data_IF_495732599122
#
_entry.id   IF_495732599122
#
_cell.length_a   1.000
_cell.length_b   1.000
_cell.length_c   1.000
_cell.angle_alpha   90.00
_cell.angle_beta   90.00
_cell.angle_gamma   90.00
#
_symmetry.space_group_name_H-M   'P 1'
#
loop_
_entity.id
_entity.type
_entity.pdbx_description
1 polymer ?
#
# COMPACT_ATOMS: atom_id res chain seq x y z
N UNK A 1 -22.07 11.64 -13.07
CA UNK A 1 -21.35 10.40 -12.53
C UNK A 1 -19.85 11.54 -12.31
N UNK A 2 -19.08 11.81 -11.27
CA UNK A 2 -18.21 13.14 -11.48
C UNK A 2 -17.20 12.20 -11.41
N UNK A 3 -16.24 12.51 -12.27
CA UNK A 3 -15.16 11.55 -12.55
C UNK A 3 -13.79 11.69 -11.15
N UNK A 4 -13.31 10.82 -10.99
CA UNK A 4 -12.50 11.01 -9.77
C UNK A 4 -11.00 11.10 -10.25
N UNK A 5 -10.56 12.42 -9.31
CA UNK A 5 -9.42 13.06 -9.58
C UNK A 5 -8.18 12.68 -9.90
N UNK A 6 -8.18 11.76 -9.76
CA UNK A 6 -6.82 10.87 -10.01
C UNK A 6 -5.50 11.62 -10.12
N UNK A 7 -5.53 12.26 -8.58
CA UNK A 7 -4.09 13.06 -8.58
C UNK A 7 -2.96 12.60 -7.51
N UNK A 8 -3.94 11.30 -6.86
CA UNK A 8 -3.11 11.12 -5.96
C UNK A 8 -1.75 10.91 -6.54
N UNK A 9 -0.37 11.59 -5.71
CA UNK A 9 0.78 11.22 -6.12
C UNK A 9 1.23 11.56 -7.71
N UNK A 10 0.74 12.38 -7.92
CA UNK A 10 1.42 12.97 -9.38
C UNK A 10 2.84 12.98 -9.66
N UNK A 11 3.51 13.34 -8.40
CA UNK A 11 4.87 13.68 -7.85
C UNK A 11 5.51 12.47 -8.21
N UNK A 12 4.66 11.59 -7.98
CA UNK A 12 5.89 10.22 -7.91
C UNK A 12 6.22 9.50 -9.68
N UNK A 13 7.30 9.58 -9.43
CA UNK A 13 7.83 9.79 -10.98
C UNK A 13 8.85 7.93 -10.46
N UNK A 14 9.12 6.70 -11.66
CA UNK A 14 9.24 6.10 -11.41
C UNK A 14 10.39 5.46 -12.69
N UNK A 15 11.26 4.59 -11.89
CA UNK A 15 12.10 3.83 -13.07
C UNK A 15 11.46 2.72 -13.76
N UNK A 16 11.83 2.56 -15.13
CA UNK A 16 11.78 1.47 -15.93
C UNK A 16 12.10 0.02 -15.85
N UNK A 17 11.10 -0.56 -15.22
CA UNK A 17 11.17 -2.02 -14.72
C UNK A 17 11.44 -1.87 -13.13
N UNK A 18 11.01 -1.12 -12.48
CA UNK A 18 11.03 -0.74 -11.01
C UNK A 18 10.08 -1.65 -10.33
N UNK A 19 10.50 -2.49 -9.41
CA UNK A 19 9.05 -3.31 -8.84
C UNK A 19 8.41 -2.79 -7.90
N UNK A 20 7.21 -2.45 -7.79
CA UNK A 20 6.70 -1.53 -7.17
C UNK A 20 5.59 -2.01 -6.34
N UNK A 21 4.74 -2.21 -5.54
CA UNK A 21 3.64 -2.54 -4.54
C UNK A 21 3.07 -1.31 -3.97
N UNK A 22 1.51 -0.91 -4.54
CA UNK A 22 0.90 0.10 -3.99
C UNK A 22 0.23 -0.95 -3.35
N UNK A 23 -0.10 -0.39 -1.69
CA UNK A 23 -1.22 -0.47 -1.01
C UNK A 23 -2.23 0.81 -0.52
N UNK A 24 -3.11 0.41 -1.04
CA UNK A 24 -4.37 1.07 -0.52
C UNK A 24 -4.67 0.98 0.84
N UNK A 25 -4.99 1.68 2.25
CA UNK A 25 -5.50 1.32 3.19
C UNK A 25 -7.18 1.56 3.51
N UNK A 26 -7.75 0.25 3.59
CA UNK A 26 -9.46 -0.15 3.95
C UNK A 26 -9.50 -0.46 2.60
N UNK A 27 -10.87 0.88 2.14
CA UNK A 27 -11.91 1.17 1.29
C UNK A 27 -11.13 2.26 0.79
N UNK A 28 -10.35 2.53 0.84
CA UNK A 28 -9.42 3.77 0.10
C UNK A 28 -8.91 2.86 -1.00
N UNK A 29 -9.38 2.47 -1.85
CA UNK A 29 -8.28 1.97 -3.00
C UNK A 29 -8.74 2.25 -4.10
N UNK A 30 -9.83 3.16 -4.48
CA UNK A 30 -9.48 4.09 -5.79
C UNK A 30 -8.82 4.28 -6.43
N UNK A 31 -8.40 5.95 -5.61
CA UNK A 31 -7.30 6.27 -6.23
C UNK A 31 -5.39 5.84 -6.50
N UNK A 32 -5.77 4.78 -5.29
CA UNK A 32 -4.33 4.11 -5.19
C UNK A 32 -4.41 3.44 -6.28
N UNK A 33 -5.60 2.60 -6.75
CA UNK A 33 -5.67 1.91 -7.83
C UNK A 33 -5.09 2.85 -9.33
N UNK A 34 -5.59 3.99 -9.25
CA UNK A 34 -5.75 4.86 -10.65
C UNK A 34 -3.81 5.18 -10.60
N UNK A 35 -3.03 5.45 -9.29
CA UNK A 35 -1.94 6.03 -8.93
C UNK A 35 -1.19 4.44 -9.62
N UNK A 36 -1.42 3.47 -9.13
CA UNK A 36 -0.80 2.12 -9.86
C UNK A 36 -1.11 1.84 -11.49
N UNK A 37 -1.97 2.14 -12.42
CA UNK A 37 -2.50 2.11 -13.31
C UNK A 37 -0.82 3.03 -13.79
N UNK A 38 -1.09 4.63 -13.10
CA UNK A 38 0.05 5.31 -14.10
C UNK A 38 1.80 4.54 -13.65
N UNK A 39 1.62 4.33 -12.84
CA UNK A 39 3.22 3.86 -12.66
C UNK A 39 3.77 2.98 -13.52
N UNK A 40 2.40 2.22 -13.42
CA UNK A 40 2.53 0.33 -14.78
C UNK A 40 2.93 1.38 -16.16
N UNK A 41 1.51 1.69 -16.51
CA UNK A 41 1.79 3.47 -17.81
C UNK A 41 3.40 3.82 -17.72
N UNK A 42 4.24 3.74 -17.04
CA UNK A 42 5.11 4.84 -17.09
C UNK A 42 6.08 3.64 -16.89
N UNK A 43 6.54 2.68 -16.74
CA UNK A 43 7.10 1.59 -17.32
C UNK A 43 7.68 0.71 -16.08
N UNK A 44 6.97 1.13 -14.61
CA UNK A 44 7.45 0.41 -13.60
C UNK A 44 6.63 -1.27 -13.53
N UNK A 45 7.10 -2.32 -12.79
CA UNK A 45 6.57 -3.62 -12.41
C UNK A 45 5.56 -3.31 -11.66
N UNK A 46 4.13 -3.12 -11.49
CA UNK A 46 3.52 -2.76 -10.25
C UNK A 46 2.34 -3.83 -9.95
N UNK A 47 2.45 -4.36 -8.02
CA UNK A 47 1.61 -5.30 -7.62
C UNK A 47 0.44 -4.11 -7.12
N UNK A 48 -0.24 -4.42 -6.69
CA UNK A 48 -1.48 -3.79 -6.17
C UNK A 48 -2.01 -4.59 -5.21
N UNK A 49 -2.71 -4.50 -4.03
CA UNK A 49 -3.25 -4.78 -3.12
C UNK A 49 -3.58 -3.59 -1.92
N UNK A 50 -4.39 -4.32 -0.92
CA UNK A 50 -5.25 -3.61 0.27
C UNK A 50 -4.92 -3.78 1.40
N UNK A 51 -4.80 -3.02 2.37
CA UNK A 51 -5.05 -3.88 3.77
C UNK A 51 -6.47 -3.93 4.39
N UNK A 52 -6.93 -5.02 5.04
CA UNK A 52 -8.08 -5.01 5.48
C UNK A 52 -8.36 -5.49 6.73
N UNK A 53 -9.68 -5.62 7.64
CA UNK A 53 -9.79 -5.78 8.57
C UNK A 53 -10.04 -7.08 9.10
N UNK A 54 -10.24 -7.66 7.72
CA UNK A 54 -10.44 -9.32 7.74
C UNK A 54 -9.33 -10.59 8.28
N UNK A 55 -9.43 -10.94 9.38
CA UNK A 55 -8.36 -11.93 9.72
C UNK A 55 -8.72 -13.67 9.21
N UNK A 56 -7.60 -13.30 7.84
CA UNK A 56 -7.55 -14.39 7.43
C UNK A 56 -6.62 -15.84 7.70
N UNK A 57 -6.84 -16.66 8.04
CA UNK A 57 -5.71 -17.55 8.41
C UNK A 57 -4.72 -17.51 7.16
N UNK A 58 -3.20 -17.61 7.99
CA UNK A 58 -2.48 -18.03 6.82
C UNK A 58 -2.29 -19.76 6.33
N UNK A 59 -2.39 -20.06 5.27
CA UNK A 59 -2.27 -21.13 4.73
C UNK A 59 -2.56 -21.46 3.43
N UNK A 60 -2.57 -22.46 2.48
CA UNK A 60 -2.67 -22.68 1.14
C UNK A 60 -2.38 -21.44 0.56
N UNK A 61 -3.50 -19.93 -0.10
CA UNK A 61 -2.89 -19.18 -0.95
C UNK A 61 -2.45 -18.34 -0.16
N UNK A 62 -2.56 -18.15 1.70
CA UNK A 62 -2.31 -16.99 2.28
C UNK A 62 -0.66 -17.66 3.00
N UNK A 63 0.29 -17.08 2.42
CA UNK A 63 1.80 -17.51 2.75
C UNK A 63 2.33 -16.77 3.76
N UNK A 64 2.08 -15.59 3.84
CA UNK A 64 2.29 -14.39 5.34
C UNK A 64 1.25 -13.14 5.30
N UNK A 65 1.07 -12.86 6.85
CA UNK A 65 0.43 -11.90 7.12
C UNK A 65 0.70 -10.88 8.35
N UNK A 66 0.91 -9.26 7.67
CA UNK A 66 1.57 -8.44 8.87
C UNK A 66 0.57 -8.01 9.37
N UNK A 67 0.32 -8.30 10.61
CA UNK A 67 -1.01 -7.02 11.54
C UNK A 67 -0.66 -6.28 12.05
N UNK A 68 -1.18 -4.70 12.43
CA UNK A 68 -0.80 -3.54 12.69
C UNK A 68 -2.18 -3.01 12.89
N UNK A 69 -2.19 -1.98 13.68
CA UNK A 69 -3.04 -1.32 14.31
C UNK A 69 -3.95 -0.18 12.97
N UNK A 70 -5.05 0.12 13.14
CA UNK A 70 -5.86 0.96 12.37
C UNK A 70 -5.08 2.07 11.81
N UNK A 71 -5.38 2.48 10.93
CA UNK A 71 -4.69 4.26 10.62
C UNK A 71 -5.99 5.54 10.91
N UNK A 72 -6.99 5.02 11.85
CA UNK A 72 -7.92 5.88 12.22
C UNK A 72 -8.21 5.67 13.58
N UNK A 73 -7.42 5.35 14.50
CA UNK A 73 -7.17 5.44 15.98
C UNK A 73 -8.44 4.67 16.72
N UNK A 74 -9.03 3.85 16.15
CA UNK A 74 -10.36 3.04 16.15
C UNK A 74 -9.39 1.89 17.06
N UNK A 75 -7.97 1.78 16.99
CA UNK A 75 -7.74 0.42 17.98
C UNK A 75 -7.89 -0.96 17.31
N UNK A 76 -8.36 -1.17 16.23
CA UNK A 76 -9.12 -2.02 14.92
C UNK A 76 -8.15 -2.79 13.95
N UNK A 77 -7.30 -4.31 14.64
CA UNK A 77 -6.75 -4.80 13.90
C UNK A 77 -7.04 -5.14 12.56
N UNK A 78 -5.76 -4.35 11.73
CA UNK A 78 -5.71 -4.56 10.01
C UNK A 78 -4.69 -5.41 9.57
N UNK A 79 -5.15 -5.81 8.33
CA UNK A 79 -3.61 -7.02 7.89
C UNK A 79 -3.40 -6.87 6.87
N UNK A 80 -2.29 -6.78 6.15
CA UNK A 80 -1.50 -7.06 4.51
C UNK A 80 -1.52 -8.65 4.77
N UNK A 81 -1.63 -9.22 3.68
CA UNK A 81 -1.45 -10.54 3.03
C UNK A 81 -0.12 -10.32 1.76
N UNK A 82 -0.06 -11.90 2.03
CA UNK A 82 1.28 -12.32 1.05
C UNK A 82 2.34 -10.74 0.51
N UNK A 83 2.74 -9.58 1.26
CA UNK A 83 3.87 -8.68 1.32
C UNK A 83 5.22 -9.65 1.92
N UNK A 84 5.06 -10.29 3.52
CA UNK A 84 6.17 -10.69 3.85
C UNK A 84 7.51 -11.07 2.94
N UNK A 85 6.94 -12.35 2.68
CA UNK A 85 7.97 -13.18 2.35
C UNK A 85 8.73 -12.77 0.57
N UNK A 86 7.83 -11.16 0.21
CA UNK A 86 7.95 -10.53 -1.25
C UNK A 86 9.36 -9.87 -0.92
N UNK A 87 9.95 -9.02 -2.34
CA UNK A 87 10.57 -8.09 -2.61
C UNK A 87 10.89 -7.10 -3.43
N UNK A 88 10.18 -5.94 -2.57
CA UNK A 88 10.02 -4.45 -3.95
C UNK A 88 11.25 -3.72 -3.58
N UNK A 89 11.33 -2.67 -4.81
CA UNK A 89 12.60 -2.04 -5.29
C UNK A 89 11.92 -0.73 -4.61
N UNK A 90 10.14 -0.65 -4.07
CA UNK A 90 9.74 0.52 -3.59
C UNK A 90 8.17 0.08 -3.16
N UNK A 91 7.91 0.75 -1.57
CA UNK A 91 6.57 -0.12 -1.38
C UNK A 91 5.27 2.01 -1.00
N UNK A 92 4.61 2.02 -1.42
CA UNK A 92 3.86 3.23 -1.71
C UNK A 92 2.60 2.81 -0.84
N UNK A 93 2.35 3.29 0.22
CA UNK A 93 1.06 2.82 1.23
C UNK A 93 0.53 4.50 1.20
N UNK A 94 -0.83 3.97 0.65
CA UNK A 94 -1.87 5.15 0.34
C UNK A 94 -3.00 5.31 0.75
N UNK A 95 -3.15 6.18 1.83
CA UNK A 95 -3.86 6.57 2.91
C UNK A 95 -4.86 7.44 2.70
N UNK A 96 -6.20 8.34 2.99
CA UNK A 96 -6.37 9.41 3.03
C UNK A 96 -6.59 10.10 4.21
N UNK A 97 -5.52 9.16 5.45
CA UNK A 97 -5.53 9.90 6.90
C UNK A 97 -4.36 10.29 6.57
N UNK A 98 -3.52 11.40 7.82
CA UNK A 98 -2.36 11.88 8.00
C UNK A 98 -1.40 10.80 7.61
N UNK A 99 -0.22 10.85 6.83
CA UNK A 99 0.91 10.02 7.10
C UNK A 99 1.45 9.51 8.12
N UNK A 100 1.24 10.36 9.77
CA UNK A 100 1.32 10.23 10.91
C UNK A 100 0.97 9.21 11.30
N UNK A 101 -0.31 8.81 11.15
CA UNK A 101 -1.27 8.46 11.64
C UNK A 101 -0.87 6.32 11.14
N UNK A 102 0.04 6.35 10.36
CA UNK A 102 0.52 5.05 9.93
C UNK A 102 1.17 4.52 11.00
N UNK A 103 0.36 3.01 11.63
CA UNK A 103 0.95 2.24 12.09
C UNK A 103 2.46 1.80 11.87
N UNK A 104 3.52 2.80 13.00
CA UNK A 104 4.97 2.26 12.85
C UNK A 104 5.42 0.46 12.62
N UNK A 105 4.74 -0.09 13.40
CA UNK A 105 4.73 -1.77 13.04
C UNK A 105 4.71 -2.16 11.51
N UNK A 106 3.21 -1.42 10.66
CA UNK A 106 3.27 -1.43 9.53
C UNK A 106 4.27 -1.08 8.82
N UNK A 107 5.03 0.32 9.23
CA UNK A 107 6.00 0.87 8.30
C UNK A 107 7.64 -0.26 8.54
N UNK A 108 7.81 -0.13 9.63
CA UNK A 108 8.79 -1.54 9.51
C UNK A 108 8.61 -2.70 9.46
N UNK A 109 7.48 -3.66 9.12
CA UNK A 109 7.53 -4.83 8.50
C UNK A 109 7.66 -4.85 7.13
N UNK A 110 6.87 -3.40 6.28
CA UNK A 110 7.46 -3.55 4.89
C UNK A 110 8.93 -3.09 4.22
N UNK A 111 9.81 -2.03 5.53
CA UNK A 111 11.25 -1.55 5.50
C UNK A 111 11.71 -2.76 5.46
N UNK A 112 11.68 -3.82 5.64
CA UNK A 112 12.08 -5.24 5.73
C UNK A 112 11.69 -5.87 4.75
N UNK A 113 11.50 -5.83 3.46
CA UNK A 113 10.89 -5.79 2.19
C UNK A 113 11.37 -5.57 0.75
N UNK A 114 11.26 -4.18 1.67
CA UNK A 114 11.54 -2.60 0.34
C UNK A 114 13.03 -1.91 1.12
N UNK A 115 13.73 -1.34 0.41
CA UNK A 115 14.80 -0.13 0.36
C UNK A 115 14.13 1.03 0.85
N UNK A 116 12.90 1.56 0.08
CA UNK A 116 11.79 2.42 -0.02
C UNK A 116 10.43 2.27 0.47
N UNK A 117 10.00 2.68 1.55
CA UNK A 117 8.53 3.03 1.85
C UNK A 117 8.09 4.10 1.84
N UNK A 118 7.12 4.85 1.83
CA UNK A 118 6.62 5.94 1.30
C UNK A 118 5.19 6.01 1.68
N UNK A 119 4.60 6.65 2.04
CA UNK A 119 3.01 7.28 2.61
C UNK A 119 2.91 8.21 1.69
N UNK A 120 1.47 8.13 0.95
CA UNK A 120 1.22 8.94 0.25
C UNK A 120 -0.04 9.00 0.31
N UNK A 121 -0.30 10.52 0.76
CA UNK A 121 -2.04 11.41 1.21
C UNK A 121 -1.98 12.32 0.55
N UNK A 122 -2.79 13.22 0.92
CA UNK A 122 -3.20 14.66 0.26
C UNK A 122 -3.31 15.75 0.76
N UNK A 123 -2.13 15.38 1.65
CA UNK A 123 -1.34 16.22 2.52
C UNK A 123 -0.37 16.95 2.03
#
# INVERSE_FOLDING_TARGET
MQIPASDLGLQVQVSHGENILVLGTGEFVWEPFLLAERLEAAGAQVVFSSTTRSPISTGYAIQSAIAFSDNYGLGIPNYVYNVAHQQFDRILICCETPASSVDPRLLEALSAVAPTVEVITYE
#
